data_IF_832876310855
#
_entry.id   IF_832876310855
#
_cell.length_a   1.000
_cell.length_b   1.000
_cell.length_c   1.000
_cell.angle_alpha   90.00
_cell.angle_beta   90.00
_cell.angle_gamma   90.00
#
_symmetry.space_group_name_H-M   'P 1'
#
loop_
_entity.id
_entity.type
_entity.pdbx_description
1 polymer ?
#
# COMPACT_ATOMS: atom_id res chain seq x y z
N UNK A 1 -34.09 -62.37 39.66
CA UNK A 1 -33.71 -62.26 38.07
C UNK A 1 -32.61 -61.85 37.33
N UNK A 2 -32.62 -62.27 36.03
CA UNK A 2 -31.50 -62.57 35.64
C UNK A 2 -31.55 -60.70 34.89
N UNK A 3 -30.08 -60.76 34.51
CA UNK A 3 -28.89 -60.79 33.34
C UNK A 3 -29.40 -59.45 31.87
N UNK A 4 -28.55 -59.17 31.77
CA UNK A 4 -28.27 -58.96 30.87
C UNK A 4 -28.72 -57.11 29.89
N UNK A 5 -27.15 -56.57 28.97
CA UNK A 5 -27.05 -56.10 28.16
C UNK A 5 -27.30 -54.93 27.65
N UNK A 6 -26.60 -53.92 27.36
CA UNK A 6 -25.99 -53.19 26.40
C UNK A 6 -25.33 -51.89 26.16
N UNK A 7 -24.33 -51.55 26.01
CA UNK A 7 -23.70 -51.93 24.75
C UNK A 7 -24.03 -51.14 23.92
N UNK A 8 -23.15 -49.71 23.28
CA UNK A 8 -23.36 -49.10 21.69
C UNK A 8 -23.73 -47.89 21.52
N UNK A 9 -23.29 -46.68 21.05
CA UNK A 9 -22.81 -46.31 20.38
C UNK A 9 -21.63 -44.72 20.58
N UNK A 10 -20.84 -45.28 19.31
CA UNK A 10 -19.85 -44.38 19.00
C UNK A 10 -20.82 -43.59 17.95
N UNK A 11 -19.95 -42.14 17.68
CA UNK A 11 -20.44 -41.02 17.04
C UNK A 11 -19.54 -39.79 16.95
N UNK A 12 -18.09 -39.62 16.86
CA UNK A 12 -17.47 -39.20 15.68
C UNK A 12 -18.14 -37.98 15.04
N UNK A 13 -17.26 -36.63 15.75
CA UNK A 13 -17.36 -35.19 14.52
C UNK A 13 -16.21 -34.46 15.73
N UNK A 14 -14.99 -33.77 15.54
CA UNK A 14 -14.57 -34.03 13.74
C UNK A 14 -13.04 -33.41 13.72
N UNK A 15 -12.31 -35.03 13.44
CA UNK A 15 -11.28 -34.78 13.16
C UNK A 15 -11.39 -34.03 11.42
N UNK A 16 -11.62 -33.28 11.23
CA UNK A 16 -11.15 -32.29 9.85
C UNK A 16 -10.22 -31.35 10.12
N UNK A 17 -9.36 -32.37 10.21
CA UNK A 17 -7.52 -31.91 9.47
C UNK A 17 -7.23 -31.53 8.22
N UNK A 18 -7.81 -30.25 7.49
CA UNK A 18 -7.56 -29.53 6.65
C UNK A 18 -6.33 -30.71 5.46
N UNK A 19 -6.78 -30.93 4.66
CA UNK A 19 -5.86 -31.99 3.25
C UNK A 19 -6.39 -31.03 2.39
N UNK A 20 -6.04 -29.73 2.66
CA UNK A 20 -5.53 -29.06 1.40
C UNK A 20 -4.23 -28.46 0.93
N UNK A 21 -3.76 -28.73 0.03
CA UNK A 21 -2.02 -28.63 -0.04
C UNK A 21 -1.43 -28.89 -0.17
N UNK A 22 -1.49 -30.23 -0.49
CA UNK A 22 -0.23 -32.00 -1.14
C UNK A 22 0.11 -31.05 -2.54
N UNK A 23 0.77 -30.19 -2.68
CA UNK A 23 1.41 -30.01 -4.09
C UNK A 23 1.89 -28.96 -4.09
N UNK A 24 2.66 -27.29 -3.49
CA UNK A 24 2.77 -26.40 -3.64
C UNK A 24 4.44 -26.82 -2.82
N UNK A 25 5.62 -26.64 -3.62
CA UNK A 25 6.99 -27.09 -3.62
C UNK A 25 7.11 -25.41 -2.36
N UNK A 26 7.41 -26.35 -0.96
CA UNK A 26 7.74 -25.34 -0.30
C UNK A 26 8.85 -24.09 -0.15
N UNK A 27 8.49 -23.17 -0.48
CA UNK A 27 9.76 -22.04 -1.37
C UNK A 27 9.50 -21.28 0.63
N UNK A 28 10.69 -20.79 1.32
CA UNK A 28 10.82 -20.47 2.03
C UNK A 28 9.82 -18.74 1.80
N UNK A 29 9.38 -17.62 2.68
CA UNK A 29 8.77 -16.71 2.39
C UNK A 29 10.51 -15.31 2.22
N UNK A 30 9.61 -14.95 1.55
CA UNK A 30 10.57 -14.08 0.64
C UNK A 30 10.67 -12.56 1.06
N UNK A 31 11.34 -11.62 1.42
CA UNK A 31 11.77 -9.93 1.16
C UNK A 31 11.56 -9.27 0.54
N UNK A 32 10.90 -8.64 -0.21
CA UNK A 32 11.42 -7.24 -1.25
C UNK A 32 11.25 -5.78 -0.81
N UNK A 33 12.49 -5.65 -1.46
CA UNK A 33 12.67 -4.29 -1.17
C UNK A 33 11.53 -3.11 -2.56
N UNK A 34 10.48 -2.77 -1.64
CA UNK A 34 9.82 -2.42 -2.41
C UNK A 34 10.46 -0.64 -2.69
N UNK A 35 11.08 -0.06 -2.16
CA UNK A 35 11.52 1.07 -1.76
C UNK A 35 12.61 1.26 -1.32
N UNK A 36 13.90 2.70 -1.61
CA UNK A 36 14.78 2.96 -0.94
C UNK A 36 14.94 4.76 -1.14
N UNK A 37 15.18 5.05 -0.15
CA UNK A 37 15.51 6.69 -0.09
C UNK A 37 17.05 6.47 0.81
N UNK A 38 18.11 7.33 0.25
CA UNK A 38 19.28 7.06 0.83
C UNK A 38 20.00 5.97 0.89
N UNK A 39 20.61 5.41 1.74
CA UNK A 39 21.84 4.20 1.66
C UNK A 39 21.08 3.32 2.31
N UNK A 40 21.10 2.01 1.79
CA UNK A 40 20.84 1.02 2.50
C UNK A 40 22.28 -0.09 2.57
N UNK A 41 22.63 -0.93 4.08
CA UNK A 41 23.36 -1.66 3.94
C UNK A 41 22.96 -2.68 4.22
N UNK A 42 22.97 -3.91 3.24
CA UNK A 42 22.75 -5.43 2.88
C UNK A 42 23.68 -6.08 3.54
N UNK A 43 23.90 -6.80 4.89
CA UNK A 43 25.08 -7.51 5.44
C UNK A 43 24.05 -9.33 5.24
N UNK A 44 24.81 -9.98 4.23
CA UNK A 44 24.39 -11.60 4.01
C UNK A 44 24.25 -12.13 5.19
N UNK A 45 23.47 -13.28 5.76
CA UNK A 45 23.61 -14.19 6.38
C UNK A 45 24.83 -14.91 6.06
N UNK A 46 25.75 -14.90 7.66
CA UNK A 46 27.26 -15.72 7.45
C UNK A 46 26.79 -17.07 6.42
N UNK A 47 27.44 -17.46 5.33
CA UNK A 47 27.58 -18.33 4.08
C UNK A 47 27.34 -20.16 5.13
N UNK A 48 26.34 -20.29 5.69
CA UNK A 48 26.38 -22.16 5.98
C UNK A 48 26.23 -22.57 4.73
N UNK A 49 27.14 -22.61 3.81
CA UNK A 49 27.09 -23.42 3.31
C UNK A 49 26.86 -22.70 1.53
N UNK A 50 27.37 -22.58 0.98
CA UNK A 50 27.59 -22.17 -0.80
C UNK A 50 26.75 -22.04 -1.42
N UNK A 51 25.84 -21.07 -1.25
CA UNK A 51 23.76 -20.35 -1.84
C UNK A 51 24.38 -19.23 -2.62
N UNK A 52 24.31 -18.96 -3.26
CA UNK A 52 24.20 -17.44 -4.14
C UNK A 52 24.31 -16.47 -3.48
N UNK A 53 25.03 -15.39 -3.78
CA UNK A 53 24.38 -13.96 -3.05
C UNK A 53 22.72 -13.60 -3.66
N UNK A 54 22.58 -12.64 -2.84
CA UNK A 54 21.53 -11.96 -2.86
C UNK A 54 21.18 -11.22 -3.78
N UNK A 55 20.07 -12.05 -4.45
CA UNK A 55 19.64 -11.10 -6.30
C UNK A 55 18.35 -10.26 -5.56
N UNK A 56 19.32 -8.70 -5.26
CA UNK A 56 18.23 -7.99 -5.61
C UNK A 56 17.16 -8.43 -6.42
N UNK A 57 15.87 -7.24 -6.57
CA UNK A 57 15.23 -6.43 -4.62
C UNK A 57 14.80 -7.82 -4.05
N UNK A 58 14.71 -8.91 -4.22
CA UNK A 58 14.98 -9.72 -3.04
C UNK A 58 16.13 -10.02 -2.30
N UNK A 59 15.48 -10.12 -0.83
CA UNK A 59 16.56 -9.94 0.36
C UNK A 59 16.71 -11.72 1.21
N UNK A 60 17.37 -11.69 1.21
CA UNK A 60 17.87 -13.75 1.35
C UNK A 60 17.84 -13.44 3.23
N UNK A 61 17.00 -14.98 3.53
CA UNK A 61 16.85 -14.57 4.90
C UNK A 61 17.92 -14.89 5.38
N UNK A 62 17.53 -14.27 6.70
CA UNK A 62 19.12 -14.11 7.75
C UNK A 62 19.80 -13.00 7.32
N UNK A 63 19.76 -12.26 6.41
CA UNK A 63 20.56 -10.83 6.45
C UNK A 63 20.05 -10.27 7.24
N UNK A 64 20.70 -9.14 7.89
CA UNK A 64 20.48 -7.75 8.41
C UNK A 64 20.52 -6.58 7.26
N UNK A 65 19.77 -5.63 7.85
CA UNK A 65 19.75 -4.37 6.84
C UNK A 65 19.90 -2.97 8.14
N UNK A 66 20.21 -2.28 7.54
CA UNK A 66 20.76 -1.03 7.76
C UNK A 66 20.51 0.29 6.80
N UNK A 67 19.39 0.94 7.66
CA UNK A 67 19.17 2.25 6.49
C UNK A 67 20.43 3.24 7.05
N UNK A 68 21.68 3.19 6.71
CA UNK A 68 22.61 4.20 6.67
C UNK A 68 21.85 6.02 6.57
N UNK A 69 21.01 6.35 5.31
CA UNK A 69 20.56 7.54 5.23
C UNK A 69 18.97 7.16 5.01
N UNK A 70 17.75 8.20 4.76
CA UNK A 70 16.57 8.09 4.26
C UNK A 70 16.11 7.18 5.14
N UNK A 71 15.52 6.03 4.51
CA UNK A 71 14.27 5.19 4.31
C UNK A 71 14.30 4.28 3.80
N UNK A 72 13.62 3.18 4.11
CA UNK A 72 13.69 1.79 3.33
C UNK A 72 11.86 1.05 3.42
N UNK A 73 11.65 1.07 2.58
CA UNK A 73 10.34 0.02 2.97
C UNK A 73 10.41 -1.21 2.24
N UNK A 74 10.23 -2.76 2.77
CA UNK A 74 10.47 -4.01 2.25
C UNK A 74 8.44 -4.25 2.50
N UNK A 75 8.73 -5.21 2.26
CA UNK A 75 7.18 -6.04 1.90
C UNK A 75 7.47 -7.86 1.98
N UNK A 76 7.11 -8.30 2.58
CA UNK A 76 6.62 -9.77 2.64
C UNK A 76 5.68 -10.58 1.89
N UNK A 77 5.85 -11.41 1.29
CA UNK A 77 4.85 -12.65 0.36
C UNK A 77 4.01 -13.09 1.60
N UNK A 78 4.26 -12.55 2.92
CA UNK A 78 3.20 -12.84 3.87
C UNK A 78 2.13 -11.55 4.59
N UNK A 79 2.35 -10.59 3.57
CA UNK A 79 1.47 -9.29 3.95
C UNK A 79 2.14 -8.72 4.91
N UNK A 80 3.14 -8.70 5.59
CA UNK A 80 4.47 -7.93 6.67
C UNK A 80 4.53 -6.26 5.80
N UNK A 81 4.32 -5.07 5.73
CA UNK A 81 5.17 -4.09 5.50
C UNK A 81 5.92 -3.68 6.35
N UNK A 82 7.41 -3.95 5.97
CA UNK A 82 8.89 -3.06 7.47
C UNK A 82 8.99 -1.84 6.66
N UNK A 83 8.72 -0.95 7.59
CA UNK A 83 9.40 0.46 7.46
C UNK A 83 10.40 0.67 7.93
N UNK A 84 11.74 1.14 7.70
CA UNK A 84 13.09 1.47 8.53
C UNK A 84 13.76 3.00 8.21
N UNK A 85 13.65 3.63 8.94
CA UNK A 85 14.21 5.50 8.74
C UNK A 85 16.18 4.81 9.30
N UNK A 86 16.80 5.86 8.69
CA UNK A 86 17.72 6.02 9.09
C UNK A 86 18.42 5.95 10.86
N UNK A 87 19.48 5.15 10.55
CA UNK A 87 19.55 4.56 12.23
C UNK A 87 18.81 3.32 12.45
N UNK A 88 17.96 2.71 11.53
CA UNK A 88 17.27 1.61 11.59
C UNK A 88 17.65 0.61 11.13
N UNK A 89 17.55 -0.56 11.92
CA UNK A 89 18.49 -1.85 11.67
C UNK A 89 17.74 -2.95 12.64
N UNK A 90 17.43 -4.03 11.12
CA UNK A 90 17.04 -5.20 11.69
C UNK A 90 16.90 -6.73 10.73
N UNK A 91 16.85 -7.40 11.36
CA UNK A 91 17.73 -9.11 10.89
C UNK A 91 15.90 -9.69 10.51
N UNK A 92 15.97 -10.08 8.95
CA UNK A 92 15.38 -10.81 8.67
C UNK A 92 15.34 -12.21 8.54
N UNK A 93 14.42 -13.06 9.54
CA UNK A 93 14.48 -14.38 8.96
C UNK A 93 13.07 -14.86 8.20
N UNK A 94 13.41 -16.23 7.98
CA UNK A 94 12.16 -17.10 7.06
C UNK A 94 12.78 -18.34 7.17
N UNK A 95 11.86 -19.25 7.49
CA UNK A 95 11.80 -20.58 7.96
C UNK A 95 10.96 -21.49 6.47
N UNK A 96 11.35 -22.12 5.60
CA UNK A 96 10.55 -22.70 4.99
C UNK A 96 9.47 -24.10 6.06
N UNK A 97 8.40 -24.02 5.72
CA UNK A 97 7.41 -25.27 5.88
C UNK A 97 8.20 -26.84 6.18
N UNK A 98 8.69 -27.45 7.33
CA UNK A 98 8.51 -28.61 7.13
C UNK A 98 7.53 -29.62 8.22
N UNK A 99 7.68 -30.59 8.06
CA UNK A 99 6.62 -31.57 8.03
C UNK A 99 5.84 -31.04 9.51
N UNK A 100 4.66 -30.26 9.90
CA UNK A 100 4.30 -30.11 10.94
C UNK A 100 4.54 -29.10 11.67
N UNK A 101 5.44 -27.55 10.85
CA UNK A 101 5.55 -26.67 11.43
C UNK A 101 5.60 -25.49 10.11
N UNK A 102 4.62 -24.25 10.41
CA UNK A 102 4.35 -23.47 9.59
C UNK A 102 5.56 -22.76 9.26
N UNK A 103 5.74 -22.03 7.86
CA UNK A 103 6.88 -21.50 7.74
C UNK A 103 6.53 -20.24 8.61
N UNK A 104 7.72 -19.58 9.19
CA UNK A 104 7.86 -18.21 10.23
C UNK A 104 8.36 -17.15 9.72
N UNK A 105 7.74 -15.63 9.51
CA UNK A 105 8.31 -14.99 8.89
C UNK A 105 8.97 -13.68 10.26
N UNK A 106 10.18 -13.97 10.62
CA UNK A 106 10.94 -12.89 11.73
C UNK A 106 11.44 -11.87 11.54
N UNK A 107 10.86 -10.47 12.06
CA UNK A 107 11.34 -9.23 11.75
C UNK A 107 12.16 -9.04 13.10
N UNK A 108 13.25 -8.61 13.49
CA UNK A 108 14.12 -8.35 14.75
C UNK A 108 14.84 -7.10 14.72
N UNK A 109 14.68 -6.16 15.90
CA UNK A 109 15.39 -4.89 15.69
C UNK A 109 16.96 -5.35 15.84
N UNK A 110 17.83 -4.70 15.09
CA UNK A 110 19.24 -5.37 15.70
C UNK A 110 19.93 -4.03 16.46
N UNK A 111 20.66 -4.10 16.96
CA UNK A 111 20.87 -2.88 17.73
C UNK A 111 22.38 -2.69 17.63
N UNK A 112 23.03 -1.11 17.01
CA UNK A 112 23.43 -0.06 17.00
C UNK A 112 23.37 0.79 17.07
N UNK A 113 23.13 2.02 17.76
CA UNK A 113 22.52 3.23 17.63
C UNK A 113 21.61 3.45 18.16
N UNK A 114 21.16 4.67 18.12
CA UNK A 114 20.00 5.01 18.70
C UNK A 114 18.67 5.02 17.38
N UNK A 115 18.03 4.02 17.51
CA UNK A 115 17.57 3.68 16.55
C UNK A 115 15.48 4.30 16.40
N UNK A 116 15.16 4.65 15.56
CA UNK A 116 14.02 5.10 15.20
C UNK A 116 13.08 4.27 15.55
N UNK A 117 12.06 4.15 15.90
CA UNK A 117 11.36 2.45 16.56
C UNK A 117 11.17 1.86 14.70
N UNK A 118 11.20 0.52 14.96
CA UNK A 118 11.00 -0.08 13.21
C UNK A 118 9.63 -0.29 13.31
N UNK A 119 8.83 -0.10 11.81
CA UNK A 119 7.42 0.03 11.99
C UNK A 119 7.46 -1.09 11.34
N UNK A 120 6.47 -2.58 11.81
CA UNK A 120 6.25 -3.48 11.08
C UNK A 120 4.66 -3.58 10.94
N UNK A 121 3.78 -3.26 9.59
CA UNK A 121 2.17 -3.61 9.21
C UNK A 121 2.30 -4.62 9.07
N UNK A 122 1.25 -5.19 9.61
CA UNK A 122 0.59 -6.65 9.47
C UNK A 122 -0.86 -6.18 9.33
N UNK A 123 -1.39 -6.67 8.00
CA UNK A 123 -3.19 -5.95 7.69
C UNK A 123 -2.76 -4.59 7.86
N UNK A 124 -3.93 -4.28 9.40
CA UNK A 124 -4.40 -3.09 9.52
C UNK A 124 -3.32 -2.50 10.90
N UNK A 125 -2.63 -3.93 11.12
CA UNK A 125 -2.35 -3.46 12.36
C UNK A 125 -0.80 -3.42 12.55
N UNK A 126 0.02 -2.24 13.06
CA UNK A 126 1.04 -1.62 13.15
C UNK A 126 1.63 -1.61 14.78
N UNK A 127 2.88 -2.13 14.40
CA UNK A 127 3.44 -2.64 15.50
C UNK A 127 5.02 -1.86 15.10
N UNK A 128 5.72 -1.42 16.68
CA UNK A 128 6.65 -0.67 16.74
C UNK A 128 7.37 -1.23 17.01
N UNK A 129 8.72 -1.52 16.69
CA UNK A 129 9.86 -2.31 17.59
C UNK A 129 10.73 -1.36 18.17
N UNK A 130 11.11 -0.86 19.37
CA UNK A 130 11.39 0.56 19.61
C UNK A 130 12.88 0.10 20.53
N UNK A 131 13.72 -1.56 21.03
CA UNK A 131 14.70 -1.31 21.59
C UNK A 131 15.27 -2.80 21.31
N UNK A 132 16.42 -3.25 21.41
CA UNK A 132 17.14 -4.90 20.95
C UNK A 132 16.34 -5.60 21.80
N UNK A 133 16.26 -6.65 20.85
CA UNK A 133 15.46 -8.26 21.40
C UNK A 133 13.89 -7.46 20.59
N UNK A 134 13.41 -6.32 20.12
CA UNK A 134 12.24 -6.80 19.96
C UNK A 134 11.82 -7.74 18.76
N UNK A 135 10.63 -7.84 18.64
CA UNK A 135 10.84 -9.03 17.38
C UNK A 135 9.33 -9.24 16.92
N UNK A 136 8.88 -9.17 15.77
CA UNK A 136 7.26 -9.77 15.15
C UNK A 136 7.76 -10.92 14.49
N UNK A 137 6.72 -12.07 14.91
CA UNK A 137 6.94 -13.18 13.61
C UNK A 137 5.54 -13.47 13.57
N UNK A 138 5.48 -13.82 11.87
CA UNK A 138 4.26 -14.27 11.28
C UNK A 138 4.37 -15.56 11.04
N UNK A 139 3.07 -16.13 11.74
CA UNK A 139 2.89 -17.69 11.51
C UNK A 139 1.92 -17.67 10.69
N UNK A 140 1.88 -18.48 9.61
CA UNK A 140 0.57 -18.70 8.78
C UNK A 140 -0.31 -19.43 9.44
N UNK A 141 -1.36 -19.82 9.51
CA UNK A 141 -2.14 -20.97 10.48
C UNK A 141 -3.66 -20.78 9.36
N UNK A 142 -3.26 -20.79 8.08
CA UNK A 142 -4.32 -21.28 7.04
C UNK A 142 -4.71 -20.31 6.06
N UNK A 143 -5.88 -20.78 5.52
CA UNK A 143 -6.59 -19.63 4.22
C UNK A 143 -6.72 -18.31 4.49
N UNK A 144 -5.94 -17.35 4.89
CA UNK A 144 -5.96 -16.00 5.20
C UNK A 144 -6.01 -15.57 6.63
N UNK A 145 -5.27 -16.28 7.26
CA UNK A 145 -4.89 -15.96 8.57
C UNK A 145 -3.34 -15.98 9.17
N UNK A 146 -3.06 -14.79 9.61
CA UNK A 146 -1.32 -14.88 10.30
C UNK A 146 -1.83 -14.44 11.59
N UNK A 147 -0.66 -15.49 12.56
CA UNK A 147 -0.66 -14.99 13.58
C UNK A 147 0.47 -14.87 14.15
N UNK A 148 0.38 -13.32 14.92
CA UNK A 148 1.54 -12.20 14.74
C UNK A 148 2.38 -12.57 16.07
N UNK A 149 3.16 -13.13 16.51
CA UNK A 149 3.67 -13.36 18.01
C UNK A 149 5.07 -12.20 18.04
N UNK A 150 4.63 -11.11 19.48
CA UNK A 150 5.73 -10.43 19.74
C UNK A 150 6.45 -10.43 20.57
N UNK A 151 7.79 -10.35 20.82
CA UNK A 151 8.49 -10.78 21.63
C UNK A 151 9.02 -9.56 22.16
N UNK A 152 9.61 -8.86 23.08
CA UNK A 152 10.09 -7.50 23.58
C UNK A 152 9.35 -6.24 24.11
N UNK A 153 10.47 -4.75 23.78
CA UNK A 153 9.67 -3.72 23.56
C UNK A 153 9.00 -3.79 22.63
N UNK A 154 7.75 -3.88 22.16
CA UNK A 154 7.07 -3.65 20.87
C UNK A 154 5.34 -2.77 21.51
N UNK A 155 5.44 -2.15 20.61
CA UNK A 155 4.00 -1.12 20.76
C UNK A 155 2.91 -1.26 19.72
N UNK A 156 2.08 -1.86 20.19
CA UNK A 156 1.22 -1.76 18.96
C UNK A 156 0.13 -0.84 18.83
N UNK A 157 0.73 0.00 17.83
CA UNK A 157 -0.33 1.45 17.35
C UNK A 157 -1.52 0.87 16.63
N UNK A 158 -2.49 0.18 17.01
CA UNK A 158 -4.14 0.18 16.03
C UNK A 158 -4.63 1.09 15.35
N UNK A 159 -4.53 1.14 14.14
CA UNK A 159 -5.36 2.20 12.71
C UNK A 159 -6.52 2.72 13.31
N UNK A 160 -7.60 2.54 14.39
CA UNK A 160 -8.28 2.42 14.94
C UNK A 160 -9.26 2.45 15.71
N UNK A 161 -10.02 3.50 16.96
CA UNK A 161 -10.93 2.94 17.78
C UNK A 161 -11.91 1.90 16.99
N UNK A 162 -11.22 1.11 16.21
CA UNK A 162 -12.16 -0.24 15.89
C UNK A 162 -13.17 -0.65 16.84
N UNK A 163 -14.71 -0.11 16.37
CA UNK A 163 -15.89 -0.94 16.65
C UNK A 163 -15.70 -2.04 15.96
N UNK A 164 -14.71 -2.85 15.69
CA UNK A 164 -14.71 -4.33 14.77
C UNK A 164 -13.70 -4.91 15.87
N UNK A 165 -13.36 -5.03 16.96
CA UNK A 165 -13.23 -5.72 18.13
C UNK A 165 -13.57 -6.90 17.83
N UNK A 166 -14.31 -7.56 17.03
CA UNK A 166 -14.68 -8.91 16.73
C UNK A 166 -13.31 -9.62 15.81
N UNK A 167 -12.45 -8.75 15.33
CA UNK A 167 -11.00 -9.31 14.78
C UNK A 167 -9.74 -9.55 15.57
N UNK A 168 -9.39 -9.22 16.57
CA UNK A 168 -8.73 -9.41 17.63
C UNK A 168 -9.30 -10.62 18.14
N UNK A 169 -8.19 -12.19 18.08
CA UNK A 169 -8.80 -12.47 19.41
C UNK A 169 -7.15 -12.57 20.29
N UNK A 170 -7.38 -12.51 21.67
CA UNK A 170 -5.87 -12.34 22.20
C UNK A 170 -6.32 -13.76 23.00
N UNK A 171 -5.20 -15.01 22.69
CA UNK A 171 -5.14 -15.58 23.09
C UNK A 171 -3.77 -15.94 24.08
N UNK A 172 -3.99 -16.79 25.37
CA UNK A 172 -2.77 -17.51 26.09
C UNK A 172 -1.98 -18.59 25.52
N UNK A 173 -1.02 -18.32 25.31
CA UNK A 173 0.00 -19.53 24.77
C UNK A 173 0.70 -20.56 25.36
N UNK A 174 0.74 -21.76 24.95
CA UNK A 174 1.71 -22.66 25.35
C UNK A 174 2.94 -22.26 24.62
N UNK A 175 4.25 -22.05 25.49
CA UNK A 175 5.57 -22.19 24.94
C UNK A 175 5.96 -22.66 23.53
N UNK A 176 6.17 -21.40 22.86
CA UNK A 176 6.80 -21.58 21.52
C UNK A 176 8.37 -21.47 21.92
N UNK A 177 8.83 -22.63 22.53
CA UNK A 177 10.63 -22.79 22.43
C UNK A 177 11.37 -21.58 22.09
N UNK A 178 11.76 -21.49 23.82
CA UNK A 178 12.83 -20.57 24.02
C UNK A 178 12.60 -18.89 24.01
N UNK A 179 11.82 -18.42 25.40
CA UNK A 179 12.51 -17.42 25.86
C UNK A 179 11.35 -16.34 25.84
N UNK A 180 9.88 -16.21 27.38
CA UNK A 180 9.48 -15.07 27.80
C UNK A 180 7.95 -14.91 26.65
N UNK A 181 7.15 -15.31 28.16
CA UNK A 181 5.60 -15.09 27.33
C UNK A 181 5.13 -14.08 26.77
N UNK A 182 4.99 -14.38 25.23
CA UNK A 182 4.42 -13.61 24.21
C UNK A 182 2.90 -13.21 24.55
N UNK A 183 2.39 -12.11 24.51
CA UNK A 183 1.64 -11.40 23.68
C UNK A 183 1.10 -11.90 22.12
N UNK A 184 0.33 -13.47 21.67
CA UNK A 184 0.00 -13.31 20.46
C UNK A 184 -1.14 -12.59 19.75
N UNK A 185 -1.36 -12.28 19.07
CA UNK A 185 -2.57 -11.43 17.82
C UNK A 185 -2.84 -12.20 16.60
N UNK A 186 -3.67 -12.81 16.53
CA UNK A 186 -4.26 -13.06 15.34
C UNK A 186 -4.69 -12.07 14.46
N UNK A 187 -4.31 -12.49 13.28
CA UNK A 187 -4.53 -11.00 12.28
C UNK A 187 -4.53 -11.42 10.86
N UNK A 188 -6.64 -11.41 10.58
CA UNK A 188 -7.40 -11.60 9.02
C UNK A 188 -6.06 -10.84 7.97
N UNK A 189 -5.67 -11.87 6.93
CA UNK A 189 -4.55 -11.42 5.96
C UNK A 189 -5.93 -11.49 4.57
N UNK A 190 -5.52 -10.91 3.32
CA UNK A 190 -6.47 -11.71 2.61
C UNK A 190 -5.59 -12.91 1.91
N UNK A 191 -6.62 -14.07 1.49
CA UNK A 191 -6.21 -15.06 0.73
C UNK A 191 -5.72 -15.31 0.01
N UNK A 192 -4.78 -14.42 -0.62
CA UNK A 192 -3.89 -14.43 -1.75
C UNK A 192 -2.62 -14.45 -1.17
N UNK A 193 -1.58 -15.03 -0.94
CA UNK A 193 -0.05 -14.68 -0.59
C UNK A 193 0.51 -14.45 -1.95
N UNK A 194 1.38 -13.39 -1.56
CA UNK A 194 1.63 -12.61 -2.66
C UNK A 194 2.29 -10.68 -2.47
N UNK A 195 3.03 -10.50 -3.02
CA UNK A 195 3.42 -9.03 -2.68
C UNK A 195 2.23 -8.17 -3.34
N UNK A 196 2.06 -6.82 -2.71
CA UNK A 196 1.10 -5.89 -3.26
C UNK A 196 1.64 -4.88 -3.90
N UNK A 197 2.85 -4.67 -3.86
CA UNK A 197 3.80 -3.85 -4.65
C UNK A 197 4.70 -4.72 -5.40
N UNK A 198 5.29 -3.93 -6.80
CA UNK A 198 6.09 -4.24 -7.29
C UNK A 198 7.57 -4.35 -6.95
N UNK A 199 8.36 -4.97 -7.01
CA UNK A 199 9.34 -5.38 -6.74
C UNK A 199 10.41 -3.90 -7.46
N UNK A 200 11.40 -3.06 -6.47
CA UNK A 200 11.96 -1.78 -7.19
C UNK A 200 12.67 -2.30 -7.77
N UNK A 201 12.87 -1.56 -9.24
CA UNK A 201 13.71 -1.86 -10.61
C UNK A 201 15.26 -1.70 -10.30
N UNK A 202 16.09 -2.57 -10.01
CA UNK A 202 17.32 -2.60 -10.28
C UNK A 202 18.26 -1.31 -11.13
N UNK A 203 17.53 -1.05 -12.33
CA UNK A 203 17.91 0.29 -12.74
C UNK A 203 18.01 1.85 -11.81
N UNK A 204 16.95 1.39 -10.97
CA UNK A 204 16.81 2.49 -9.83
C UNK A 204 17.71 2.58 -8.55
N UNK A 205 18.81 1.67 -9.13
CA UNK A 205 19.65 1.26 -7.36
C UNK A 205 21.14 1.70 -8.12
N UNK A 206 21.77 2.09 -7.50
CA UNK A 206 23.00 1.95 -7.06
C UNK A 206 23.55 0.80 -6.40
N UNK A 207 24.48 -0.05 -6.99
CA UNK A 207 25.36 -1.21 -5.73
C UNK A 207 26.48 -1.12 -5.73
N UNK A 208 27.19 -1.01 -4.69
CA UNK A 208 28.86 -1.18 -4.26
C UNK A 208 28.68 -2.08 -3.10
N UNK A 209 29.89 -2.60 -2.99
CA UNK A 209 30.61 -3.29 -2.34
C UNK A 209 31.61 -2.92 -1.51
N UNK A 210 31.36 -2.48 -0.40
CA UNK A 210 32.26 -1.80 0.54
C UNK A 210 33.41 -2.85 1.05
N UNK A 211 35.05 -2.39 1.80
CA UNK A 211 35.61 -3.27 2.30
C UNK A 211 35.38 -3.34 3.28
N UNK A 212 34.77 -4.52 3.66
CA UNK A 212 33.69 -5.29 4.76
C UNK A 212 32.82 -6.05 4.65
N UNK A 213 32.73 -6.49 3.48
CA UNK A 213 31.35 -7.45 2.85
C UNK A 213 30.48 -6.39 2.87
N UNK A 214 29.22 -7.16 2.39
CA UNK A 214 27.76 -6.69 2.07
C UNK A 214 27.67 -5.82 0.97
N UNK A 215 26.33 -5.20 0.99
CA UNK A 215 26.21 -4.32 -0.18
C UNK A 215 25.35 -3.58 -0.30
N UNK A 216 26.34 -2.38 -0.24
CA UNK A 216 26.09 -0.67 -0.20
C UNK A 216 25.08 -0.78 -1.38
N UNK A 217 23.84 -0.44 -0.89
CA UNK A 217 22.59 -0.10 -2.16
C UNK A 217 21.90 0.96 -1.77
N UNK A 218 21.85 2.05 -3.20
CA UNK A 218 21.83 3.27 -3.18
C UNK A 218 20.58 3.76 -3.45
N UNK A 219 19.55 4.79 -3.37
CA UNK A 219 18.49 4.60 -4.15
C UNK A 219 18.26 5.56 -4.92
N UNK A 220 18.26 6.00 -6.26
CA UNK A 220 18.71 6.62 -7.06
C UNK A 220 18.39 8.25 -6.66
N UNK A 221 16.77 8.28 -6.10
CA UNK A 221 15.76 8.94 -6.59
C UNK A 221 14.86 9.70 -5.70
N UNK A 222 15.37 9.82 -4.29
CA UNK A 222 14.89 10.19 -3.00
C UNK A 222 12.72 10.42 -2.58
N UNK A 223 12.39 9.05 -3.07
CA UNK A 223 10.97 8.48 -3.35
C UNK A 223 10.44 8.28 -1.58
N UNK A 224 10.88 8.44 -0.69
CA UNK A 224 10.52 8.24 1.05
C UNK A 224 10.30 9.27 1.54
N UNK A 225 10.70 10.39 1.50
CA UNK A 225 10.25 11.80 1.91
C UNK A 225 8.54 11.84 1.82
N UNK A 226 8.18 11.23 0.57
CA UNK A 226 6.82 11.58 0.03
C UNK A 226 5.68 10.66 1.11
N UNK A 227 6.01 9.33 1.47
CA UNK A 227 5.45 8.63 2.46
C UNK A 227 4.80 9.18 3.71
N UNK A 228 5.85 9.72 4.35
CA UNK A 228 5.86 10.27 5.92
C UNK A 228 5.11 11.63 5.56
N UNK A 229 5.74 12.21 4.48
CA UNK A 229 5.22 13.59 4.45
C UNK A 229 3.80 13.54 4.10
N UNK A 230 3.39 12.72 3.75
CA UNK A 230 2.15 12.37 3.47
C UNK A 230 1.20 12.17 4.40
N UNK A 231 1.12 10.77 5.22
CA UNK A 231 0.60 10.57 6.61
C UNK A 231 0.86 12.31 7.82
N UNK A 232 1.67 13.00 7.62
CA UNK A 232 1.80 13.99 8.33
C UNK A 232 0.98 15.37 7.61
N UNK A 233 1.09 15.14 6.20
CA UNK A 233 -0.20 16.22 5.55
C UNK A 233 -1.26 15.93 5.45
N UNK A 234 -2.00 15.03 5.51
CA UNK A 234 -2.99 14.33 6.21
C UNK A 234 -3.71 14.13 6.98
N UNK A 235 -2.96 13.77 7.81
CA UNK A 235 -3.66 14.13 9.32
C UNK A 235 -4.73 14.46 9.71
N UNK A 236 -4.33 15.92 9.56
CA UNK A 236 -5.97 16.85 9.76
C UNK A 236 -6.69 17.58 8.61
N UNK A 237 -7.12 16.19 7.65
CA UNK A 237 -7.56 16.29 6.06
C UNK A 237 -8.86 15.79 6.68
N UNK A 238 -9.85 16.27 6.15
CA UNK A 238 -11.55 15.40 6.34
C UNK A 238 -11.46 14.13 6.24
N UNK A 239 -12.18 13.07 6.52
CA UNK A 239 -12.04 12.08 5.77
C UNK A 239 -12.21 11.49 4.23
N UNK A 240 -13.28 12.67 3.46
CA UNK A 240 -13.52 11.54 2.15
C UNK A 240 -11.81 12.10 1.88
N UNK A 241 -11.09 13.86 1.85
CA UNK A 241 -10.23 13.83 1.24
C UNK A 241 -8.76 12.60 1.52
N UNK A 242 -8.86 12.14 2.55
CA UNK A 242 -7.93 11.18 3.15
C UNK A 242 -8.08 9.85 2.13
N UNK A 243 -9.79 9.72 2.17
CA UNK A 243 -10.33 8.22 1.36
C UNK A 243 -9.28 8.43 0.05
N UNK A 244 -9.81 9.41 -0.53
CA UNK A 244 -9.10 9.93 -1.78
C UNK A 244 -7.86 9.71 -1.58
N UNK A 245 -6.86 9.92 -0.92
CA UNK A 245 -5.82 9.90 -1.12
C UNK A 245 -5.02 8.67 -0.79
N UNK A 246 -5.51 7.84 -0.22
CA UNK A 246 -5.46 6.60 -0.27
C UNK A 246 -5.99 5.78 -1.12
N UNK A 247 -7.15 6.32 -1.71
CA UNK A 247 -7.32 5.31 -3.12
C UNK A 247 -6.46 5.95 -4.63
N UNK A 248 -5.87 6.93 -4.26
CA UNK A 248 -4.70 7.35 -5.41
C UNK A 248 -3.73 6.71 -5.13
N UNK A 249 -3.26 6.39 -4.21
CA UNK A 249 -1.96 5.41 -3.56
C UNK A 249 -1.68 4.35 -3.78
N UNK A 250 -3.37 3.83 -3.74
CA UNK A 250 -3.24 2.74 -3.97
C UNK A 250 -3.36 2.14 -5.42
N UNK A 251 -4.20 2.66 -6.44
CA UNK A 251 -3.54 3.51 -7.85
C UNK A 251 -2.70 3.74 -8.13
N UNK A 252 -2.13 4.32 -8.01
CA UNK A 252 -0.78 5.36 -8.36
C UNK A 252 0.74 5.53 -7.90
N UNK A 253 0.50 4.68 -6.85
CA UNK A 253 1.84 4.99 -5.82
C UNK A 253 1.54 6.10 -5.11
N UNK A 254 2.72 6.64 -4.44
CA UNK A 254 3.10 7.82 -3.78
C UNK A 254 2.72 9.03 -4.45
N UNK A 255 2.61 10.22 -3.65
CA UNK A 255 2.66 11.19 -4.92
C UNK A 255 4.24 11.92 -4.47
N UNK A 256 4.32 12.59 -6.20
CA UNK A 256 5.96 13.33 -6.31
C UNK A 256 6.18 14.40 -5.52
N UNK A 257 5.48 14.93 -4.88
CA UNK A 257 4.94 16.13 -3.97
C UNK A 257 4.06 16.18 -2.85
N UNK A 258 4.13 16.38 -1.54
CA UNK A 258 3.33 16.37 -0.61
C UNK A 258 3.99 17.87 0.81
N UNK A 259 2.30 18.09 1.18
CA UNK A 259 2.36 19.54 1.34
C UNK A 259 0.95 19.51 2.42
N UNK A 260 1.12 20.13 4.05
CA UNK A 260 -0.36 20.28 4.29
C UNK A 260 -1.28 20.36 3.79
N UNK A 261 -0.85 21.33 2.63
CA UNK A 261 -1.98 22.29 1.63
C UNK A 261 -2.67 21.37 0.61
N UNK A 262 -1.64 20.27 0.04
CA UNK A 262 -1.67 19.31 -0.82
C UNK A 262 -1.08 18.14 -1.55
N UNK A 263 -1.41 17.44 -2.52
CA UNK A 263 -0.63 16.24 -2.57
C UNK A 263 -0.60 16.44 -3.92
N UNK A 264 0.07 15.74 -4.53
CA UNK A 264 0.93 16.33 -6.08
C UNK A 264 1.43 15.18 -6.86
N UNK A 265 0.54 14.40 -7.55
CA UNK A 265 1.38 12.98 -8.25
C UNK A 265 1.67 14.13 -10.23
N UNK A 266 2.96 13.71 -10.81
CA UNK A 266 2.90 14.32 -11.75
C UNK A 266 2.96 12.61 -12.75
N UNK A 267 2.75 12.73 -14.21
CA UNK A 267 2.85 12.00 -15.02
C UNK A 267 2.29 9.89 -14.75
N UNK A 268 1.04 10.42 -14.03
CA UNK A 268 0.32 9.32 -13.42
C UNK A 268 -0.69 8.98 -14.23
N UNK A 269 -0.74 7.58 -14.61
CA UNK A 269 -1.86 6.74 -15.45
C UNK A 269 -1.90 7.82 -16.56
N UNK A 270 -3.15 8.37 -17.22
CA UNK A 270 -3.76 8.75 -18.08
C UNK A 270 -3.56 10.42 -17.94
N UNK A 271 -2.66 10.52 -16.98
CA UNK A 271 -2.82 12.26 -16.30
C UNK A 271 -1.54 12.82 -16.54
N UNK A 272 -1.27 14.01 -16.97
CA UNK A 272 -0.09 14.85 -16.80
C UNK A 272 0.40 15.01 -15.78
N UNK A 273 -0.41 15.17 -14.54
CA UNK A 273 -0.60 15.84 -12.94
C UNK A 273 -2.41 15.33 -11.98
N UNK A 274 -1.95 14.93 -11.10
CA UNK A 274 -3.16 14.70 -10.29
C UNK A 274 -3.10 15.65 -9.18
N UNK A 275 -3.80 16.41 -8.63
CA UNK A 275 -3.67 17.32 -7.48
C UNK A 275 -4.22 16.83 -6.48
N UNK A 276 -4.79 16.90 -5.16
CA UNK A 276 -5.75 16.27 -4.01
C UNK A 276 -5.57 16.99 -2.48
N UNK A 277 -6.71 18.16 -2.88
CA UNK A 277 -6.21 19.07 -1.50
C UNK A 277 -7.48 18.50 -0.49
N UNK A 278 -7.41 19.53 1.07
CA UNK A 278 -7.95 18.84 2.34
C UNK A 278 -9.47 19.41 1.68
N UNK A 279 -9.31 20.58 1.21
CA UNK A 279 -10.92 21.33 1.12
C UNK A 279 -10.79 22.05 0.25
N UNK A 280 -11.83 22.45 -0.86
CA UNK A 280 -12.15 23.08 -2.04
C UNK A 280 -12.31 24.63 -1.10
N UNK A 281 -12.85 25.03 0.15
CA UNK A 281 -13.46 26.16 0.84
C UNK A 281 -12.52 27.25 1.05
N UNK A 282 -11.11 27.00 0.74
CA UNK A 282 -10.09 28.14 0.88
C UNK A 282 -10.12 29.25 -0.42
N UNK A 283 -11.23 29.07 -0.95
CA UNK A 283 -11.08 30.01 -2.03
C UNK A 283 -12.39 30.91 -2.27
N UNK A 284 -12.64 32.27 -0.86
CA UNK A 284 -13.40 33.03 -0.83
C UNK A 284 -13.72 34.11 -1.99
N UNK A 285 -13.15 33.48 -3.23
CA UNK A 285 -13.30 33.49 -4.83
C UNK A 285 -13.66 32.44 -5.52
N UNK A 286 -14.44 31.59 -5.85
CA UNK A 286 -15.23 31.52 -6.71
C UNK A 286 -16.20 30.56 -6.46
N UNK A 287 -17.38 30.47 -6.16
CA UNK A 287 -18.67 29.25 -6.32
C UNK A 287 -18.35 28.56 -7.96
N UNK A 288 -17.18 27.69 -8.19
CA UNK A 288 -17.01 26.88 -8.88
C UNK A 288 -17.05 25.75 -8.45
N UNK A 289 -17.75 24.76 -8.79
CA UNK A 289 -17.86 23.42 -8.46
C UNK A 289 -16.58 22.78 -8.49
N UNK A 290 -15.50 23.16 -7.21
CA UNK A 290 -14.27 22.19 -7.60
C UNK A 290 -13.65 21.39 -6.49
N UNK A 291 -14.27 20.46 -6.90
CA UNK A 291 -14.16 19.12 -5.55
C UNK A 291 -12.66 18.71 -5.28
N UNK A 292 -12.12 18.35 -3.88
CA UNK A 292 -11.03 17.92 -3.45
C UNK A 292 -9.79 17.51 -4.46
N UNK A 293 -10.32 17.16 -5.51
CA UNK A 293 -9.63 16.03 -6.83
C UNK A 293 -9.66 16.93 -8.18
N UNK A 294 -8.59 17.23 -8.28
CA UNK A 294 -7.97 18.05 -10.11
C UNK A 294 -6.87 17.65 -10.44
N UNK A 295 -7.53 17.20 -11.55
CA UNK A 295 -6.67 16.23 -12.74
C UNK A 295 -6.29 16.66 -14.40
N UNK A 296 -5.29 16.96 -14.92
CA UNK A 296 -4.76 17.72 -15.67
C UNK A 296 -4.09 16.57 -16.21
N UNK A 297 -4.74 17.08 -17.96
CA UNK A 297 -4.29 16.17 -19.29
C UNK A 297 -3.99 17.16 -20.43
N UNK A 298 -2.60 16.67 -21.39
CA UNK A 298 -2.45 17.99 -21.83
C UNK A 298 -3.59 17.54 -23.26
N UNK A 299 -3.91 18.68 -23.59
CA UNK A 299 -5.09 19.35 -24.62
C UNK A 299 -4.57 19.95 -25.44
N UNK A 300 -5.43 20.08 -26.80
CA UNK A 300 -5.13 21.63 -27.66
C UNK A 300 -6.32 21.86 -28.03
N UNK A 301 -6.61 23.03 -27.26
CA UNK A 301 -8.26 23.94 -27.31
C UNK A 301 -8.44 24.81 -28.81
N UNK A 302 -8.69 24.52 -29.50
CA UNK A 302 -8.96 25.13 -30.95
C UNK A 302 -9.78 26.44 -30.60
N UNK A 303 -8.93 27.83 -31.50
CA UNK A 303 -9.56 28.90 -31.04
C UNK A 303 -10.66 28.94 -31.15
N UNK A 304 -11.49 29.88 -30.30
CA UNK A 304 -12.46 30.01 -30.10
C UNK A 304 -13.37 29.08 -29.58
N UNK A 305 -13.38 27.60 -28.84
CA UNK A 305 -13.50 27.25 -28.57
C UNK A 305 -13.96 26.89 -26.95
N UNK A 306 -13.54 28.19 -26.38
CA UNK A 306 -13.28 28.47 -24.70
C UNK A 306 -14.45 28.68 -24.06
N UNK A 307 -15.00 29.66 -24.95
CA UNK A 307 -16.81 29.81 -24.14
C UNK A 307 -17.91 28.52 -24.12
N UNK A 308 -17.69 27.94 -25.33
CA UNK A 308 -18.43 26.54 -25.42
C UNK A 308 -17.80 25.75 -23.58
N UNK A 309 -16.97 25.43 -23.53
CA UNK A 309 -16.05 24.85 -22.68
C UNK A 309 -16.79 25.55 -20.98
N UNK A 310 -16.70 27.04 -21.07
CA UNK A 310 -17.21 27.55 -19.95
C UNK A 310 -18.64 27.39 -19.53
N UNK A 311 -19.57 27.60 -20.92
CA UNK A 311 -21.01 26.77 -20.64
C UNK A 311 -21.49 25.42 -20.11
N UNK A 312 -20.60 24.91 -20.27
CA UNK A 312 -20.81 23.19 -19.40
C UNK A 312 -20.72 23.40 -17.90
N UNK A 313 -20.13 24.44 -17.51
CA UNK A 313 -20.09 24.68 -15.75
C UNK A 313 -19.59 23.58 -14.84
N UNK A 314 -18.61 22.59 -15.27
CA UNK A 314 -18.61 20.89 -14.76
C UNK A 314 -17.13 21.14 -14.55
N UNK A 315 -16.58 22.24 -13.53
CA UNK A 315 -14.90 22.09 -12.77
C UNK A 315 -14.23 21.98 -13.99
N UNK A 316 -14.37 22.38 -15.26
CA UNK A 316 -13.35 22.79 -15.92
C UNK A 316 -12.78 24.08 -16.03
N UNK A 317 -11.18 23.70 -16.17
CA UNK A 317 -9.84 25.00 -16.48
C UNK A 317 -9.36 24.36 -17.47
N UNK A 318 -9.07 25.60 -18.59
CA UNK A 318 -8.20 25.49 -19.13
C UNK A 318 -7.06 26.31 -19.08
N UNK A 319 -5.69 25.79 -19.13
CA UNK A 319 -4.35 27.09 -19.33
C UNK A 319 -3.55 27.25 -20.45
N UNK A 320 -3.67 28.17 -21.23
CA UNK A 320 -3.18 28.44 -22.21
C UNK A 320 -1.66 28.27 -22.29
N UNK A 321 -0.70 28.36 -21.60
CA UNK A 321 0.61 28.16 -21.25
C UNK A 321 1.05 27.12 -21.40
N UNK A 322 0.22 26.15 -20.64
CA UNK A 322 0.68 24.63 -20.15
C UNK A 322 0.12 24.26 -21.36
N UNK A 323 -0.96 24.56 -21.93
CA UNK A 323 -1.54 23.50 -23.28
C UNK A 323 -2.33 22.29 -21.93
N UNK A 324 -2.66 22.72 -21.18
CA UNK A 324 -3.48 22.06 -20.05
C UNK A 324 -5.63 21.90 -19.83
N UNK A 325 -5.66 20.94 -20.25
CA UNK A 325 -7.15 21.08 -20.03
C UNK A 325 -7.28 20.62 -18.49
N UNK A 326 -7.62 20.83 -17.92
CA UNK A 326 -8.05 19.97 -16.11
C UNK A 326 -9.75 20.20 -16.11
N UNK A 327 -10.01 18.92 -14.84
CA UNK A 327 -11.30 18.80 -14.21
C UNK A 327 -11.25 18.80 -12.38
N UNK A 328 -12.04 19.55 -11.86
CA UNK A 328 -11.98 19.37 -10.85
C UNK A 328 -13.14 19.09 -9.85
N UNK A 329 -12.78 17.59 -9.22
CA UNK A 329 -14.50 17.05 -8.65
C UNK A 329 -13.92 16.27 -7.74
N UNK A 330 -14.48 15.42 -7.26
CA UNK A 330 -14.37 14.71 -5.80
C UNK A 330 -14.63 13.00 -6.36
N UNK A 331 -13.79 12.47 -7.63
CA UNK A 331 -13.81 11.37 -8.07
C UNK A 331 -13.06 11.60 -8.99
N UNK A 332 -11.98 10.49 -9.75
CA UNK A 332 -11.57 10.17 -10.89
C UNK A 332 -12.10 10.25 -11.98
N UNK A 333 -13.64 9.04 -11.92
CA UNK A 333 -14.21 9.00 -12.34
C UNK A 333 -15.24 10.17 -13.56
N UNK A 334 -15.59 11.05 -12.20
CA UNK A 334 -16.45 12.36 -12.57
C UNK A 334 -15.50 13.41 -13.73
N UNK A 335 -13.84 13.30 -13.41
CA UNK A 335 -13.14 14.15 -14.37
C UNK A 335 -13.05 13.52 -15.03
N UNK A 336 -13.07 11.83 -15.51
CA UNK A 336 -12.72 11.43 -17.01
C UNK A 336 -14.13 11.89 -17.58
N UNK A 337 -15.22 12.01 -16.77
CA UNK A 337 -16.80 12.50 -17.48
C UNK A 337 -16.52 13.91 -18.07
N UNK A 338 -15.80 14.77 -17.30
CA UNK A 338 -16.02 15.62 -17.85
C UNK A 338 -15.01 16.44 -18.45
N UNK A 339 -14.12 15.97 -18.64
CA UNK A 339 -13.10 15.79 -19.82
C UNK A 339 -13.37 15.27 -21.28
N UNK A 340 -14.17 13.92 -21.15
CA UNK A 340 -14.86 13.37 -22.56
C UNK A 340 -15.87 13.94 -23.00
N UNK A 341 -17.04 14.46 -21.83
CA UNK A 341 -17.94 15.91 -22.38
C UNK A 341 -17.31 17.02 -23.14
N UNK A 342 -16.52 17.55 -22.24
CA UNK A 342 -15.53 18.62 -22.71
C UNK A 342 -15.33 18.59 -24.57
N UNK A 343 -14.18 17.22 -24.64
CA UNK A 343 -14.09 17.08 -25.55
C UNK A 343 -14.99 16.63 -27.07
N UNK A 344 -15.95 15.93 -26.46
CA UNK A 344 -17.40 15.70 -27.29
C UNK A 344 -17.34 16.86 -27.79
N UNK A 345 -17.60 18.11 -27.17
CA UNK A 345 -18.11 19.44 -27.43
C UNK A 345 -17.17 20.18 -28.15
N UNK A 346 -15.59 20.31 -27.40
CA UNK A 346 -14.71 21.30 -28.85
C UNK A 346 -14.50 20.40 -30.23
N UNK A 347 -15.10 18.80 -30.47
CA UNK A 347 -14.72 18.26 -31.88
C UNK A 347 -16.30 18.11 -32.09
N UNK A 348 -17.39 19.03 -31.88
CA UNK A 348 -18.83 19.08 -32.17
C UNK A 348 -19.63 18.07 -32.61
N UNK A 349 -19.29 16.78 -31.61
CA UNK A 349 -19.73 15.70 -31.37
C UNK A 349 -20.93 15.84 -30.67
N UNK A 350 -20.82 16.41 -30.08
CA UNK A 350 -21.96 17.07 -28.57
C UNK A 350 -22.23 18.78 -28.75
N UNK A 351 -23.67 19.06 -28.70
CA UNK A 351 -23.72 20.69 -28.82
C UNK A 351 -23.38 20.68 -27.26
N UNK A 352 -22.88 22.22 -27.32
CA UNK A 352 -22.51 22.91 -26.03
C UNK A 352 -24.07 22.79 -25.11
N UNK A 353 -25.07 23.25 -25.77
CA UNK A 353 -26.54 23.09 -25.25
C UNK A 353 -26.94 21.92 -24.73
N UNK A 354 -26.83 20.75 -25.08
CA UNK A 354 -26.83 19.90 -24.54
C UNK A 354 -25.99 19.16 -23.74
N UNK A 355 -24.33 19.81 -23.75
CA UNK A 355 -23.87 19.13 -23.22
C UNK A 355 -23.79 18.53 -21.61
N UNK A 356 -23.95 19.93 -21.14
CA UNK A 356 -24.45 19.42 -19.37
C UNK A 356 -25.97 18.76 -19.10
N UNK A 357 -26.85 18.76 -19.85
CA UNK A 357 -27.69 17.36 -19.77
C UNK A 357 -27.29 16.05 -19.57
N UNK A 358 -26.23 16.10 -20.75
CA UNK A 358 -25.47 14.92 -21.03
C UNK A 358 -25.19 14.33 -20.08
N UNK A 359 -24.16 15.48 -19.66
CA UNK A 359 -23.27 14.85 -18.23
C UNK A 359 -23.92 14.68 -17.12
N UNK A 360 -25.05 15.48 -16.49
CA UNK A 360 -26.07 15.36 -15.31
C UNK A 360 -26.75 13.48 -15.85
N UNK A 361 -27.45 13.50 -16.85
CA UNK A 361 -27.94 11.66 -17.20
C UNK A 361 -27.02 10.22 -17.12
N UNK A 362 -25.55 10.99 -17.04
CA UNK A 362 -24.68 10.18 -17.04
C UNK A 362 -24.48 9.52 -15.47
N UNK A 363 -24.43 10.87 -14.48
CA UNK A 363 -23.96 10.71 -13.46
C UNK A 363 -25.59 10.45 -12.74
N UNK A 364 -26.51 10.43 -13.24
CA UNK A 364 -27.80 9.74 -12.89
C UNK A 364 -27.76 8.32 -12.84
N UNK A 365 -27.21 7.81 -14.01
CA UNK A 365 -27.55 6.37 -14.52
C UNK A 365 -26.26 6.03 -13.79
N UNK A 366 -25.40 6.39 -13.23
CA UNK A 366 -24.22 5.88 -12.44
C UNK A 366 -24.23 6.19 -11.18
N UNK A 367 -25.06 6.66 -10.44
CA UNK A 367 -26.03 6.37 -9.48
C UNK A 367 -27.30 5.10 -9.26
N UNK A 368 -27.56 5.23 -10.52
CA UNK A 368 -28.42 3.60 -10.42
C UNK A 368 -27.55 2.68 -10.54
N UNK A 369 -26.41 2.47 -10.13
CA UNK A 369 -25.43 0.99 -10.80
C UNK A 369 -25.24 0.72 -12.24
N UNK A 370 -25.58 1.36 -13.15
CA UNK A 370 -25.10 1.41 -14.05
C UNK A 370 -23.72 1.85 -14.93
N UNK A 371 -22.97 1.32 -15.41
CA UNK A 371 -21.21 1.83 -15.80
C UNK A 371 -21.61 2.68 -17.22
N UNK A 372 -20.71 3.65 -17.62
CA UNK A 372 -20.71 4.60 -18.95
C UNK A 372 -19.38 4.28 -19.07
N UNK A 373 -19.07 4.15 -20.51
CA UNK A 373 -17.45 4.62 -21.22
C UNK A 373 -16.93 5.56 -20.46
N UNK A 374 -17.12 6.83 -20.43
CA UNK A 374 -17.37 8.08 -20.03
C UNK A 374 -16.93 8.02 -18.86
N UNK A 375 -16.76 7.52 -17.91
CA UNK A 375 -16.55 7.80 -16.24
C UNK A 375 -15.20 6.02 -16.26
N UNK A 376 -14.90 5.65 -17.46
CA UNK A 376 -13.55 4.61 -17.19
C UNK A 376 -12.37 5.21 -17.37
N UNK A 377 -11.96 5.72 -18.29
CA UNK A 377 -10.95 6.36 -18.88
C UNK A 377 -10.86 7.55 -19.82
N UNK A 378 -10.48 7.82 -20.38
CA UNK A 378 -9.88 9.15 -21.58
C UNK A 378 -10.63 8.50 -22.91
N UNK A 379 -11.52 9.20 -23.43
CA UNK A 379 -12.30 8.59 -24.60
C UNK A 379 -11.39 9.45 -26.13
N UNK A 380 -10.66 9.52 -26.15
CA UNK A 380 -9.63 10.91 -26.85
C UNK A 380 -8.24 10.67 -26.42
N UNK A 381 -7.23 10.73 -27.59
CA UNK A 381 -5.75 10.52 -27.72
C UNK A 381 -4.71 11.86 -26.88
N UNK A 382 -4.12 11.89 -26.35
CA UNK A 382 -3.33 13.12 -25.49
C UNK A 382 -2.50 13.57 -26.53
N UNK A 383 -2.53 14.83 -26.71
CA UNK A 383 -0.92 15.47 -27.61
C UNK A 383 0.28 15.56 -27.15
#
# INVERSE_FOLDING_TARGET
MSVTAMLGLALAAGLAASRADAGAKTVAPRLQLTHLTGELLIEPAPERGGGAGSKLPYIRPGSTLRVLSGAATFESDHHAVIRAKEGGAFTFTASSTKAGRPAVVRVAQAAEGDPEALEVVVAAEKFLLAEDGASVSLIPEGSGVVRVAVVGPVQLVTASDAKDADRLEYGDFPDVGIGIPGIGLSVSVPKRTGFSSKPLKLAALRITRPEGGGLLVEGADGTLEAAEAVDQAVAGWPPPARQTASLLMEKYGPPGAASAGELVWNNNGPWNRTVLRPDDRAGLFRRAQGGILQQYVRYELPRGKMAALAELGVGLRWDGDSRELSAASGSEETNFLALNVADAVVNGRLAPDRARAFYDSVLETSRAGRSSPYLEGLMFEQY
#
